data_IF_172492057040
#
_entry.id   IF_172492057040
#
_cell.length_a   1.000
_cell.length_b   1.000
_cell.length_c   1.000
_cell.angle_alpha   90.00
_cell.angle_beta   90.00
_cell.angle_gamma   90.00
#
_symmetry.space_group_name_H-M   'P 1'
#
loop_
_entity.id
_entity.type
_entity.pdbx_description
1 polymer ?
#
# COMPACT_ATOMS: atom_id res chain seq x y z
N UNK A 1 -14.72 22.43 -12.20
CA UNK A 1 -14.89 20.82 -11.72
C UNK A 1 -16.76 20.92 -11.21
N UNK A 2 -17.17 20.13 -11.77
CA UNK A 2 -18.53 19.74 -11.63
C UNK A 2 -18.72 18.90 -10.00
N UNK A 3 -19.60 19.55 -8.78
CA UNK A 3 -19.29 18.54 -7.77
C UNK A 3 -20.66 17.50 -7.76
N UNK A 4 -19.82 16.15 -7.61
CA UNK A 4 -20.83 14.97 -8.01
C UNK A 4 -21.78 14.84 -7.02
N UNK A 5 -22.73 15.22 -6.94
CA UNK A 5 -24.12 15.15 -5.77
C UNK A 5 -24.23 14.46 -5.05
N UNK A 6 -23.67 13.77 -4.18
CA UNK A 6 -23.71 12.43 -3.02
C UNK A 6 -23.07 11.87 -3.73
N UNK A 7 -21.53 11.84 -4.16
CA UNK A 7 -20.41 11.04 -4.54
C UNK A 7 -19.66 11.03 -3.23
N UNK A 8 -19.13 9.76 -2.77
CA UNK A 8 -17.84 9.63 -1.95
C UNK A 8 -16.66 10.47 -2.29
N UNK A 9 -15.83 11.05 -1.87
CA UNK A 9 -14.84 11.92 -2.02
C UNK A 9 -13.69 10.76 -1.88
N UNK A 10 -12.64 11.67 -3.08
CA UNK A 10 -11.09 10.56 -3.76
C UNK A 10 -10.46 10.30 -2.05
N UNK A 11 -10.34 11.19 -1.12
CA UNK A 11 -9.85 10.82 0.09
C UNK A 11 -10.31 10.05 0.99
N UNK A 12 -11.63 9.60 0.51
CA UNK A 12 -12.39 8.70 1.46
C UNK A 12 -11.93 7.30 0.95
N UNK A 13 -12.00 6.88 -0.39
CA UNK A 13 -11.27 5.97 -1.38
C UNK A 13 -10.19 5.47 -0.24
N UNK A 14 -9.09 6.55 -0.69
CA UNK A 14 -7.81 6.74 -0.39
C UNK A 14 -7.60 5.77 1.22
N UNK A 15 -8.47 6.60 2.46
CA UNK A 15 -8.30 6.92 3.76
C UNK A 15 -8.61 5.34 3.77
N UNK A 16 -9.64 4.29 3.51
CA UNK A 16 -10.10 2.92 3.46
C UNK A 16 -9.04 2.10 2.76
N UNK A 17 -7.83 2.26 1.40
CA UNK A 17 -7.28 1.67 0.90
C UNK A 17 -6.15 1.60 1.60
N UNK A 18 -5.54 2.64 2.68
CA UNK A 18 -4.42 3.11 3.51
C UNK A 18 -4.87 2.19 4.75
N UNK A 19 -5.94 2.01 5.39
CA UNK A 19 -5.90 1.42 6.18
C UNK A 19 -6.05 0.27 5.86
N UNK A 20 -6.95 -0.44 5.13
CA UNK A 20 -6.33 -1.84 4.68
C UNK A 20 -5.28 -2.43 4.64
N UNK A 21 -4.29 -1.65 3.87
CA UNK A 21 -2.43 -1.76 3.50
C UNK A 21 -2.00 -1.63 5.36
N UNK A 22 -2.59 -0.87 6.49
CA UNK A 22 -2.37 -0.97 7.67
C UNK A 22 -2.47 -2.76 8.01
N UNK A 23 -3.65 -3.19 7.88
CA UNK A 23 -4.06 -4.13 8.06
C UNK A 23 -2.93 -5.43 7.53
N UNK A 24 -3.27 -5.44 6.09
CA UNK A 24 -1.74 -6.05 5.92
C UNK A 24 -0.69 -6.29 6.35
N UNK A 25 -0.26 -5.30 6.73
CA UNK A 25 0.92 -4.76 7.04
C UNK A 25 1.36 -5.48 8.67
N UNK A 26 -0.01 -5.44 9.64
CA UNK A 26 0.07 -5.63 11.02
C UNK A 26 0.18 -7.73 11.04
N UNK A 27 -0.77 -8.07 10.01
CA UNK A 27 -1.10 -9.46 9.94
C UNK A 27 -0.29 -10.06 9.17
N UNK A 28 0.56 -9.63 8.64
CA UNK A 28 1.63 -10.65 7.73
C UNK A 28 2.83 -10.17 8.79
N UNK A 29 2.87 -9.42 10.16
CA UNK A 29 3.80 -9.23 11.22
C UNK A 29 3.84 -10.78 11.81
N UNK A 30 4.61 -11.58 11.80
CA UNK A 30 4.79 -12.51 13.16
C UNK A 30 5.23 -11.77 14.25
N UNK A 31 6.32 -11.29 13.70
CA UNK A 31 6.47 -10.58 15.36
C UNK A 31 5.57 -9.99 16.23
N UNK A 32 4.66 -9.18 15.78
CA UNK A 32 3.65 -8.76 16.38
C UNK A 32 2.41 -9.61 17.00
N UNK A 33 2.50 -10.76 16.39
CA UNK A 33 1.71 -11.59 16.91
C UNK A 33 1.43 -12.43 17.80
N UNK A 34 3.09 -12.86 18.01
CA UNK A 34 3.70 -13.27 18.97
C UNK A 34 4.40 -12.12 19.82
N UNK A 35 4.47 -10.84 19.49
CA UNK A 35 4.76 -9.99 21.03
C UNK A 35 3.00 -9.65 21.68
N UNK A 36 2.36 -9.70 21.29
CA UNK A 36 1.20 -9.27 21.94
C UNK A 36 0.18 -10.21 22.61
N UNK A 37 1.08 -11.30 22.95
CA UNK A 37 0.76 -12.29 23.75
C UNK A 37 1.52 -12.56 24.88
N UNK A 38 2.78 -12.84 24.06
CA UNK A 38 4.00 -13.14 24.95
C UNK A 38 4.72 -11.91 26.13
N UNK A 39 4.38 -10.29 25.32
CA UNK A 39 4.64 -9.26 25.42
C UNK A 39 3.97 -8.13 25.45
N UNK A 40 2.63 -8.21 26.20
CA UNK A 40 1.68 -7.14 25.79
C UNK A 40 1.71 -5.77 25.95
N UNK A 41 2.55 -5.60 27.18
CA UNK A 41 2.99 -4.65 27.66
C UNK A 41 4.26 -3.66 26.66
N UNK A 42 4.92 -4.04 25.91
CA UNK A 42 6.32 -3.82 25.15
C UNK A 42 5.40 -2.21 24.65
N UNK A 43 6.06 -1.43 24.52
CA UNK A 43 6.00 -0.42 23.38
C UNK A 43 5.02 -0.70 22.10
N UNK A 44 6.21 -1.46 21.61
CA UNK A 44 5.81 -1.95 20.12
C UNK A 44 4.21 -2.64 19.80
N UNK A 45 4.32 -3.68 20.91
CA UNK A 45 2.85 -4.49 21.03
C UNK A 45 1.87 -3.11 21.41
N UNK A 46 2.06 -2.28 21.89
CA UNK A 46 1.12 -1.07 22.40
C UNK A 46 0.89 -0.39 21.20
N UNK A 47 1.70 0.04 20.69
CA UNK A 47 1.61 0.46 19.07
C UNK A 47 0.91 0.38 17.78
N UNK A 48 1.22 -1.31 18.07
CA UNK A 48 0.46 -2.19 16.96
C UNK A 48 -0.59 -2.60 17.16
N UNK A 49 -1.03 -2.82 18.59
CA UNK A 49 -2.48 -2.75 18.65
C UNK A 49 -3.40 -1.86 18.75
N UNK A 50 -2.69 -0.33 18.76
CA UNK A 50 -3.40 1.14 18.65
C UNK A 50 -4.03 1.30 17.32
N UNK A 51 -2.31 0.21 16.71
CA UNK A 51 -2.31 0.24 15.05
C UNK A 51 -3.82 -0.02 14.44
N UNK A 52 -3.98 -1.28 14.96
CA UNK A 52 -5.11 -2.43 14.38
C UNK A 52 -6.71 -0.85 14.81
N UNK A 53 -6.41 -1.20 16.11
CA UNK A 53 -7.88 -0.56 16.92
C UNK A 53 -8.19 1.13 15.66
N UNK A 54 -7.12 1.95 15.44
CA UNK A 54 -7.21 2.80 14.49
C UNK A 54 -7.85 2.62 13.02
N UNK A 55 -7.17 1.42 12.45
CA UNK A 55 -7.25 0.78 11.03
C UNK A 55 -9.01 0.85 10.84
N UNK A 56 -9.22 -0.41 12.07
CA UNK A 56 -10.75 -0.45 11.93
C UNK A 56 -11.74 0.66 12.30
N UNK A 57 -11.45 1.53 13.21
CA UNK A 57 -11.62 2.98 13.08
C UNK A 57 -12.23 3.95 11.62
N UNK A 58 -10.68 3.89 10.83
CA UNK A 58 -10.68 4.44 9.79
C UNK A 58 -11.78 3.59 8.63
N UNK A 59 -11.67 2.60 8.42
CA UNK A 59 -12.04 1.95 7.25
C UNK A 59 -14.02 1.69 8.33
N UNK A 60 -14.39 1.31 9.17
CA UNK A 60 -15.83 2.25 9.86
C UNK A 60 -16.35 3.48 9.45
N UNK A 61 -15.27 4.53 9.56
CA UNK A 61 -15.94 5.75 8.94
C UNK A 61 -14.68 6.10 7.87
N UNK A 62 -14.33 5.76 6.53
CA UNK A 62 -13.23 6.54 6.17
C UNK A 62 -13.37 7.97 5.63
N UNK A 63 -14.35 8.74 5.62
CA UNK A 63 -14.38 10.13 5.73
C UNK A 63 -14.50 10.92 7.10
N UNK A 64 -13.58 10.52 7.58
CA UNK A 64 -13.17 10.89 9.31
C UNK A 64 -12.05 10.99 8.85
N UNK A 65 -11.61 12.42 9.13
CA UNK A 65 -10.08 13.19 8.60
C UNK A 65 -9.46 12.87 10.16
N UNK A 66 -10.35 13.11 11.18
CA UNK A 66 -9.63 12.71 12.84
C UNK A 66 -9.14 11.80 13.05
N UNK A 67 -10.23 10.69 12.27
CA UNK A 67 -9.33 9.07 12.09
C UNK A 67 -8.51 8.80 11.42
N UNK A 68 -8.15 9.24 10.19
CA UNK A 68 -7.32 9.33 9.14
C UNK A 68 -5.71 9.91 10.12
N UNK A 69 -6.48 11.23 10.73
CA UNK A 69 -5.23 11.52 10.94
C UNK A 69 -4.97 10.97 12.40
N UNK A 70 -5.51 10.54 13.31
CA UNK A 70 -5.28 9.28 14.50
C UNK A 70 -4.12 8.50 13.62
N UNK A 71 -4.33 7.35 12.93
CA UNK A 71 -4.22 6.05 11.99
C UNK A 71 -2.31 6.67 11.83
N UNK A 72 -2.47 8.15 11.13
CA UNK A 72 -1.27 8.55 10.29
C UNK A 72 -0.09 8.88 11.33
N UNK A 73 -0.46 9.16 12.59
CA UNK A 73 -0.02 9.66 13.60
C UNK A 73 0.31 8.51 14.46
N UNK A 74 -0.52 7.20 14.72
CA UNK A 74 0.15 6.48 15.27
C UNK A 74 1.01 5.28 14.18
N UNK A 75 1.25 5.46 12.87
CA UNK A 75 1.69 4.68 11.89
C UNK A 75 3.49 5.56 12.62
N UNK A 76 3.32 6.81 12.58
CA UNK A 76 4.59 7.63 12.73
C UNK A 76 5.58 7.05 14.26
N UNK A 77 4.39 6.88 14.89
CA UNK A 77 4.87 6.35 16.38
C UNK A 77 5.41 5.27 15.93
N UNK A 78 4.76 3.92 15.59
CA UNK A 78 5.46 2.63 14.93
C UNK A 78 6.99 2.77 14.45
N UNK A 79 7.25 3.65 13.28
CA UNK A 79 8.19 4.13 12.76
C UNK A 79 9.23 4.18 13.77
N UNK A 80 8.59 5.36 14.44
CA UNK A 80 9.92 5.51 15.38
C UNK A 80 10.46 4.96 16.65
N UNK A 81 9.38 3.86 16.90
CA UNK A 81 9.94 2.64 17.89
C UNK A 81 10.51 1.33 17.56
N UNK A 82 10.19 1.59 16.39
CA UNK A 82 11.33 0.52 15.17
C UNK A 82 12.45 1.05 14.75
N UNK A 83 12.74 2.53 14.46
CA UNK A 83 14.13 3.32 14.62
C UNK A 83 14.68 2.97 15.14
N UNK A 84 16.62 2.41 14.47
CA UNK A 84 16.52 2.75 13.59
C UNK A 84 16.85 1.46 12.24
N UNK A 85 15.85 0.51 13.14
CA UNK A 85 15.71 -1.04 12.05
C UNK A 85 14.52 -1.23 11.42
N UNK A 86 13.79 0.44 11.11
CA UNK A 86 12.88 0.72 10.48
C UNK A 86 12.72 -0.13 9.08
N UNK A 87 11.92 -1.02 8.29
CA UNK A 87 12.47 -1.25 7.11
C UNK A 87 12.00 -0.07 5.77
N UNK A 88 12.20 -0.39 4.70
CA UNK A 88 12.19 0.69 3.64
C UNK A 88 10.58 0.97 3.60
N UNK A 89 9.95 -0.04 3.68
CA UNK A 89 8.70 -0.16 3.46
C UNK A 89 7.65 0.83 4.00
N UNK A 90 8.21 0.48 5.69
CA UNK A 90 7.92 1.36 6.95
C UNK A 90 7.82 2.81 6.56
N UNK A 91 8.81 3.33 6.73
CA UNK A 91 9.25 4.61 6.12
C UNK A 91 8.72 5.21 4.44
N UNK A 92 8.23 4.13 3.36
CA UNK A 92 8.00 5.12 2.28
C UNK A 92 6.49 5.45 3.13
N UNK A 93 5.71 4.18 3.78
CA UNK A 93 4.30 4.89 4.81
C UNK A 93 4.21 6.60 5.82
N UNK A 94 5.68 6.16 6.42
CA UNK A 94 5.68 7.26 7.48
C UNK A 94 6.18 8.57 6.36
N UNK A 95 6.63 9.23 5.35
CA UNK A 95 6.91 9.78 4.35
C UNK A 95 5.17 10.19 3.51
N UNK A 96 4.63 9.07 3.43
CA UNK A 96 3.00 9.07 2.68
C UNK A 96 2.12 9.43 4.22
N UNK A 97 2.26 9.30 5.17
CA UNK A 97 1.61 10.00 6.49
C UNK A 97 2.25 11.69 6.68
N UNK A 98 3.66 11.99 6.60
CA UNK A 98 4.10 13.10 7.17
C UNK A 98 3.23 14.00 5.57
N UNK A 99 3.39 13.28 4.56
CA UNK A 99 2.81 13.93 3.51
C UNK A 99 1.23 14.13 3.25
N UNK A 100 0.49 13.59 4.01
CA UNK A 100 -0.82 13.73 4.54
C UNK A 100 -1.05 14.74 5.70
N UNK A 101 -0.48 14.42 7.01
CA UNK A 101 -0.90 15.34 7.85
C UNK A 101 0.08 16.92 7.81
N UNK A 102 0.73 17.29 6.55
CA UNK A 102 1.52 18.44 6.22
C UNK A 102 0.03 19.31 4.94
N UNK A 103 -0.62 18.36 4.49
CA UNK A 103 -1.60 18.67 3.72
C UNK A 103 -3.10 19.71 4.35
N UNK A 104 -2.89 18.53 5.91
CA UNK A 104 -4.63 18.55 6.41
C UNK A 104 -3.99 19.89 7.55
N UNK A 105 -2.99 20.08 8.10
CA UNK A 105 -2.51 21.04 8.82
C UNK A 105 -2.57 22.72 7.90
N UNK A 106 -2.96 22.47 6.88
CA UNK A 106 -2.94 23.38 5.93
C UNK A 106 -4.05 24.27 5.84
N UNK A 107 -5.62 23.41 6.04
CA UNK A 107 -6.45 23.33 5.81
C UNK A 107 -7.26 24.30 6.88
N UNK A 108 -7.30 25.03 7.22
CA UNK A 108 -8.08 25.71 8.53
C UNK A 108 -9.82 24.70 8.23
N UNK A 109 -10.04 24.36 9.50
CA UNK A 109 -11.48 23.67 9.78
C UNK A 109 -11.38 22.37 9.50
N UNK A 110 -10.36 21.78 8.91
CA UNK A 110 -9.96 20.41 8.03
C UNK A 110 -11.39 19.77 9.10
N UNK A 111 -11.06 19.66 10.11
CA UNK A 111 -11.94 18.74 10.82
C UNK A 111 -13.52 18.98 11.16
N UNK A 112 -13.97 20.17 10.02
CA UNK A 112 -15.42 20.16 10.49
C UNK A 112 -16.17 19.29 9.64
N UNK A 113 -15.84 18.48 8.85
CA UNK A 113 -16.78 17.51 8.11
C UNK A 113 -17.21 18.15 6.62
N UNK A 114 -16.45 19.22 6.44
CA UNK A 114 -16.96 19.68 5.11
C UNK A 114 -16.53 19.13 4.08
N UNK A 115 -16.91 18.42 3.24
CA UNK A 115 -16.43 17.70 1.93
C UNK A 115 -15.56 18.83 0.82
N UNK A 116 -15.80 20.19 0.83
CA UNK A 116 -14.84 20.65 0.64
C UNK A 116 -13.40 20.97 0.51
N UNK A 117 -13.60 20.79 2.23
CA UNK A 117 -12.19 20.81 3.29
C UNK A 117 -10.69 19.47 2.89
N UNK A 118 -11.78 18.75 2.56
CA UNK A 118 -11.67 17.33 2.50
C UNK A 118 -10.87 17.12 0.48
N UNK A 119 -11.67 17.79 0.16
CA UNK A 119 -11.30 18.02 -1.56
C UNK A 119 -9.97 18.86 -1.41
N UNK A 120 -9.68 19.98 -0.87
CA UNK A 120 -9.06 20.65 -0.81
C UNK A 120 -7.38 19.63 -0.37
N UNK A 121 -7.91 19.05 1.16
CA UNK A 121 -6.44 18.07 1.60
C UNK A 121 -5.90 17.12 0.16
N UNK A 122 -7.16 16.64 -0.52
CA UNK A 122 -6.66 15.66 -1.10
C UNK A 122 -5.72 16.35 -2.35
N UNK A 123 -6.04 17.49 -3.01
CA UNK A 123 -5.78 17.92 -3.72
C UNK A 123 -3.89 18.41 -3.73
N UNK A 124 -3.99 18.56 -2.13
CA UNK A 124 -2.30 19.37 -1.91
C UNK A 124 -1.90 18.25 -1.55
N UNK A 125 -2.61 17.02 -0.86
CA UNK A 125 -1.51 15.56 -0.61
C UNK A 125 -1.41 14.94 -1.98
N UNK A 126 -2.35 14.52 -2.75
CA UNK A 126 -2.01 13.55 -4.22
C UNK A 126 -0.53 13.82 -4.81
N UNK A 127 -0.21 15.01 -5.04
CA UNK A 127 0.69 15.49 -6.20
C UNK A 127 2.08 15.14 -5.24
N UNK A 128 2.65 15.43 -4.12
CA UNK A 128 3.38 14.92 -3.34
C UNK A 128 3.32 13.32 -3.21
N UNK A 129 2.26 12.88 -3.04
CA UNK A 129 2.42 11.58 -2.88
C UNK A 129 2.73 10.69 -4.10
N UNK A 130 2.10 11.06 -5.29
CA UNK A 130 2.67 10.98 -6.55
C UNK A 130 4.09 10.92 -6.71
N UNK A 131 4.43 11.66 -6.42
CA UNK A 131 6.40 11.91 -6.27
C UNK A 131 6.92 11.37 -5.69
N UNK A 132 6.41 10.59 -4.56
CA UNK A 132 7.13 9.75 -3.48
C UNK A 132 6.65 8.54 -4.09
N UNK A 133 5.68 7.86 -4.51
CA UNK A 133 5.71 6.85 -5.60
C UNK A 133 6.58 6.83 -6.07
N UNK A 134 6.95 7.71 -7.22
CA UNK A 134 8.23 7.56 -8.68
C UNK A 134 9.32 7.46 -7.85
N UNK A 135 10.13 7.97 -6.48
CA UNK A 135 10.79 8.15 -5.93
C UNK A 135 11.40 7.02 -5.33
N UNK A 136 9.93 5.94 -5.23
CA UNK A 136 10.38 4.53 -4.59
C UNK A 136 10.40 3.46 -5.80
N UNK A 137 9.47 3.68 -6.53
CA UNK A 137 9.88 2.93 -8.03
C UNK A 137 11.06 3.14 -8.71
N UNK A 138 11.58 4.61 -8.91
CA UNK A 138 12.99 4.80 -9.50
C UNK A 138 14.34 4.33 -8.25
N UNK A 139 13.84 4.22 -6.85
CA UNK A 139 15.24 3.43 -6.61
C UNK A 139 14.90 1.75 -6.00
N UNK A 140 13.41 1.32 -6.27
CA UNK A 140 13.71 0.04 -6.45
C UNK A 140 14.15 -0.91 -8.05
N UNK A 141 14.09 -0.05 -8.87
CA UNK A 141 14.71 -0.19 -10.25
C UNK A 141 16.02 0.05 -9.99
N UNK A 142 16.68 1.37 -9.20
CA UNK A 142 17.96 1.35 -9.22
C UNK A 142 18.75 0.25 -8.21
N UNK A 143 18.14 -0.36 -7.88
CA UNK A 143 18.61 -1.66 -6.55
C UNK A 143 18.82 -2.74 -7.20
N UNK A 144 17.97 -2.86 -8.61
CA UNK A 144 18.39 -3.81 -9.49
C UNK A 144 19.12 -4.33 -10.17
N UNK A 145 20.14 -2.69 -10.47
CA UNK A 145 21.02 -1.98 -11.54
C UNK A 145 22.66 -2.57 -11.42
N UNK A 146 22.49 -4.14 -10.61
CA UNK A 146 23.95 -4.97 -9.63
C UNK A 146 24.10 -6.28 -10.60
N UNK A 147 25.15 -6.56 -10.95
CA UNK A 147 25.58 -7.72 -11.27
C UNK A 147 25.08 -9.59 -10.84
N UNK A 148 24.96 -8.87 -9.56
CA UNK A 148 24.04 -9.94 -8.31
C UNK A 148 22.39 -10.14 -8.73
N UNK A 149 21.85 -9.20 -9.04
CA UNK A 149 20.43 -8.83 -9.13
C UNK A 149 20.37 -9.77 -10.65
N UNK A 150 21.18 -9.43 -11.82
CA UNK A 150 21.28 -10.05 -13.31
C UNK A 150 22.16 -11.62 -13.62
N UNK A 151 22.19 -12.02 -12.30
CA UNK A 151 22.71 -13.45 -12.46
C UNK A 151 21.28 -14.11 -11.60
N UNK A 152 21.07 -15.38 -12.18
CA UNK A 152 20.29 -16.29 -11.40
C UNK A 152 20.85 -17.25 -10.63
N UNK A 153 21.51 -17.38 -10.46
CA UNK A 153 21.86 -17.60 -9.03
C UNK A 153 22.04 -17.02 -8.03
N UNK A 154 22.29 -15.51 -8.08
CA UNK A 154 21.71 -14.75 -6.38
C UNK A 154 20.53 -13.65 -6.51
N UNK A 155 20.26 -13.67 -8.20
CA UNK A 155 18.63 -12.72 -7.71
C UNK A 155 17.60 -12.99 -7.25
N UNK A 156 17.33 -12.63 -6.42
CA UNK A 156 16.08 -12.16 -5.83
C UNK A 156 14.44 -12.48 -6.58
N UNK A 157 14.70 -11.82 -7.90
CA UNK A 157 13.50 -12.45 -8.79
C UNK A 157 13.51 -14.18 -9.38
N UNK A 158 14.76 -14.65 -9.33
CA UNK A 158 14.58 -15.87 -9.56
C UNK A 158 14.39 -16.70 -8.45
N UNK A 159 14.81 -16.57 -7.36
CA UNK A 159 14.19 -17.08 -6.07
C UNK A 159 13.24 -17.01 -5.52
N UNK A 160 12.64 -15.75 -5.79
CA UNK A 160 10.74 -15.66 -5.63
C UNK A 160 9.95 -16.83 -6.72
N UNK A 161 11.08 -15.90 -7.66
CA UNK A 161 9.85 -17.20 -8.54
C UNK A 161 10.15 -18.52 -8.43
N UNK A 162 11.14 -19.27 -7.61
CA UNK A 162 11.05 -20.58 -7.27
C UNK A 162 10.16 -21.03 -6.80
N UNK A 163 10.06 -19.98 -5.49
CA UNK A 163 9.03 -20.55 -4.46
C UNK A 163 7.49 -19.94 -5.06
N UNK A 164 7.46 -19.42 -5.98
CA UNK A 164 5.80 -19.32 -6.79
C UNK A 164 5.62 -20.85 -7.60
N UNK A 165 6.52 -21.14 -8.22
CA UNK A 165 6.85 -22.46 -9.10
C UNK A 165 6.48 -23.79 -8.66
N UNK A 166 6.77 -23.74 -7.37
CA UNK A 166 6.68 -24.51 -6.24
C UNK A 166 4.71 -24.93 -6.02
N UNK A 167 4.08 -23.82 -5.90
CA UNK A 167 2.86 -24.06 -5.92
C UNK A 167 2.24 -23.85 -6.70
N UNK A 168 2.68 -23.77 -8.42
CA UNK A 168 2.31 -23.28 -9.28
C UNK A 168 2.92 -24.61 -10.66
N UNK A 169 2.11 -25.88 -10.42
CA UNK A 169 3.34 -27.27 -11.11
C UNK A 169 3.18 -26.88 -12.90
N UNK A 170 2.24 -25.90 -13.26
CA UNK A 170 2.13 -25.57 -14.79
C UNK A 170 3.13 -24.98 -14.95
N UNK A 171 4.25 -23.76 -14.61
CA UNK A 171 4.90 -23.16 -14.71
C UNK A 171 6.03 -23.94 -15.12
N UNK A 172 6.84 -23.11 -16.19
CA UNK A 172 8.15 -23.77 -16.48
C UNK A 172 9.02 -23.30 -16.07
N UNK A 173 9.87 -24.23 -15.14
CA UNK A 173 11.22 -24.10 -14.81
C UNK A 173 12.05 -24.24 -15.48
N UNK A 174 12.64 -23.31 -16.58
CA UNK A 174 14.13 -23.35 -17.20
C UNK A 174 14.69 -21.85 -17.47
N UNK A 175 15.80 -21.67 -17.26
CA UNK A 175 16.51 -21.05 -17.66
C UNK A 175 16.32 -19.29 -18.58
N UNK A 176 15.37 -19.92 -19.31
CA UNK A 176 14.99 -18.48 -20.55
C UNK A 176 13.46 -18.38 -19.44
N UNK A 177 12.66 -19.08 -19.08
CA UNK A 177 11.96 -18.15 -17.55
C UNK A 177 12.47 -16.95 -16.90
N UNK A 178 13.37 -17.65 -16.07
CA UNK A 178 14.25 -17.24 -14.92
C UNK A 178 14.75 -15.94 -14.79
N UNK A 179 15.34 -15.99 -16.75
CA UNK A 179 16.10 -14.49 -17.22
C UNK A 179 14.52 -13.57 -17.59
N UNK A 180 13.63 -13.93 -17.70
CA UNK A 180 12.42 -13.27 -18.89
C UNK A 180 12.31 -12.46 -17.24
N UNK A 181 11.95 -13.24 -16.38
CA UNK A 181 11.48 -12.85 -14.47
C UNK A 181 12.07 -11.59 -14.06
N UNK A 182 13.73 -11.84 -14.28
CA UNK A 182 14.86 -11.20 -14.12
C UNK A 182 14.58 -9.92 -14.80
N UNK A 183 14.65 -9.80 -16.24
CA UNK A 183 14.90 -8.80 -17.07
C UNK A 183 13.51 -7.98 -17.06
N UNK A 184 12.34 -8.84 -16.67
CA UNK A 184 11.24 -8.14 -17.07
C UNK A 184 10.34 -7.46 -15.39
N UNK A 185 11.55 -8.32 -14.30
CA UNK A 185 11.20 -7.17 -12.64
C UNK A 185 12.05 -5.75 -13.23
N UNK A 186 13.14 -5.69 -14.01
CA UNK A 186 14.36 -4.59 -14.31
C UNK A 186 12.97 -3.49 -14.79
N UNK A 187 12.32 -4.10 -16.39
CA UNK A 187 11.74 -3.37 -17.39
C UNK A 187 10.51 -2.90 -16.73
N UNK A 188 9.78 -3.69 -15.61
CA UNK A 188 8.38 -3.03 -14.83
C UNK A 188 8.67 -2.15 -14.21
N UNK A 189 10.30 -2.06 -13.37
CA UNK A 189 10.02 -1.04 -12.19
C UNK A 189 10.80 -0.08 -12.72
N UNK A 190 11.55 -0.18 -14.03
CA UNK A 190 11.92 1.19 -14.43
C UNK A 190 11.35 1.32 -15.41
N UNK A 191 10.21 1.09 -15.99
CA UNK A 191 9.25 1.64 -16.82
C UNK A 191 8.29 2.38 -15.95
N UNK A 192 7.77 1.94 -15.17
CA UNK A 192 6.54 2.42 -13.91
C UNK A 192 6.83 4.01 -13.56
N UNK A 193 7.69 4.87 -13.12
CA UNK A 193 8.00 5.84 -12.91
C UNK A 193 7.36 6.59 -14.14
N UNK A 194 8.22 6.71 -15.32
CA UNK A 194 7.64 7.16 -16.88
C UNK A 194 6.10 7.01 -17.18
N UNK A 195 5.76 5.45 -17.11
CA UNK A 195 4.73 5.88 -17.46
C UNK A 195 3.70 6.29 -16.44
N UNK A 196 3.92 6.26 -15.37
CA UNK A 196 2.59 7.17 -14.31
C UNK A 196 2.99 8.87 -14.51
N UNK A 197 4.32 9.06 -14.67
CA UNK A 197 4.38 10.24 -14.88
C UNK A 197 4.19 10.84 -15.64
N UNK A 198 3.95 9.91 -17.12
CA UNK A 198 3.95 10.42 -18.42
C UNK A 198 1.96 10.68 -18.65
N UNK A 199 1.15 12.03 -18.82
CA UNK A 199 0.22 11.68 -18.84
C UNK A 199 -0.81 11.10 -19.56
N UNK A 200 0.01 10.35 -20.80
CA UNK A 200 -0.67 9.67 -21.80
C UNK A 200 -0.98 8.31 -21.64
N UNK A 201 0.58 7.73 -20.91
CA UNK A 201 0.66 6.58 -20.43
C UNK A 201 0.14 5.81 -19.05
N UNK A 202 -0.32 7.13 -18.36
CA UNK A 202 -0.51 6.98 -17.15
C UNK A 202 -1.24 5.81 -16.24
N UNK A 203 -2.75 5.50 -17.60
CA UNK A 203 -3.88 4.67 -16.75
C UNK A 203 -2.88 3.28 -17.13
N UNK A 204 -2.39 3.12 -17.95
CA UNK A 204 -1.57 1.69 -18.37
C UNK A 204 -0.48 1.60 -17.11
N UNK A 205 0.09 2.84 -16.52
CA UNK A 205 1.16 2.36 -15.39
C UNK A 205 0.66 1.76 -14.24
N UNK A 206 -0.33 2.82 -13.66
CA UNK A 206 -1.50 2.41 -12.50
C UNK A 206 -2.06 0.74 -12.94
N UNK A 207 -2.41 0.79 -13.85
CA UNK A 207 -3.06 -0.64 -14.51
C UNK A 207 -2.10 -1.90 -14.46
N UNK A 208 -0.62 -1.68 -14.96
CA UNK A 208 0.55 -2.81 -14.67
C UNK A 208 1.25 -2.70 -13.14
N UNK A 209 1.21 -1.75 -12.15
CA UNK A 209 1.47 -1.58 -11.40
C UNK A 209 0.58 -2.25 -10.70
N UNK A 210 -0.55 -2.01 -10.50
CA UNK A 210 -1.67 -3.04 -9.56
C UNK A 210 -1.38 -4.02 -10.03
N UNK A 211 -1.51 -4.51 -11.09
CA UNK A 211 -1.33 -6.32 -11.65
C UNK A 211 0.14 -6.72 -10.95
N UNK A 212 1.39 -5.64 -10.73
CA UNK A 212 2.63 -6.18 -10.72
C UNK A 212 2.52 -5.96 -9.18
N UNK A 213 1.63 -5.49 -8.48
CA UNK A 213 1.61 -5.80 -6.75
C UNK A 213 0.82 -6.55 -6.81
N UNK A 214 -0.46 -7.32 -7.48
CA UNK A 214 -0.72 -8.17 -6.98
C UNK A 214 -0.50 -9.92 -7.31
N UNK A 215 0.67 -9.77 -8.44
CA UNK A 215 1.45 -10.96 -8.60
C UNK A 215 2.66 -11.04 -8.03
N UNK A 216 3.13 -9.71 -7.34
CA UNK A 216 4.91 -9.88 -6.49
C UNK A 216 3.94 -10.89 -4.81
N UNK A 217 2.97 -10.16 -4.63
CA UNK A 217 2.64 -10.30 -2.93
C UNK A 217 1.98 -11.69 -3.06
N UNK A 218 2.07 -12.68 -3.82
CA UNK A 218 2.00 -14.13 -3.95
C UNK A 218 3.50 -15.05 -3.41
N UNK A 219 4.26 -13.92 -3.27
CA UNK A 219 5.55 -14.63 -2.77
C UNK A 219 5.75 -14.56 -1.60
N UNK A 220 5.45 -16.08 -0.96
CA UNK A 220 5.72 -16.51 0.18
C UNK A 220 6.67 -16.32 1.42
N UNK A 221 7.76 -15.98 0.79
CA UNK A 221 9.17 -16.08 1.83
C UNK A 221 9.33 -14.30 2.51
N UNK A 222 8.81 -13.90 1.65
CA UNK A 222 9.45 -12.06 1.92
C UNK A 222 8.00 -11.37 2.39
N UNK A 223 6.96 -11.82 2.10
CA UNK A 223 5.34 -11.53 2.71
C UNK A 223 5.23 -10.05 1.94
N UNK A 224 5.44 -9.99 0.31
CA UNK A 224 5.16 -8.62 -0.03
C UNK A 224 4.03 -7.83 0.03
N UNK A 225 2.60 -8.50 1.20
CA UNK A 225 1.44 -8.17 0.79
C UNK A 225 1.55 -6.78 1.71
N UNK A 226 2.44 -6.21 2.73
CA UNK A 226 2.45 -5.03 3.40
C UNK A 226 2.93 -4.02 2.46
N UNK A 227 3.82 -4.12 1.61
CA UNK A 227 4.35 -3.69 0.49
C UNK A 227 3.42 -3.55 -0.57
N UNK A 228 2.69 -4.13 -0.74
CA UNK A 228 2.06 -4.50 -2.60
C UNK A 228 0.62 -3.43 -2.06
N UNK A 229 0.25 -3.71 -0.57
CA UNK A 229 -0.87 -2.79 -0.29
C UNK A 229 -0.33 -1.27 -0.43
N UNK A 230 0.12 -1.15 0.76
CA UNK A 230 0.58 0.54 0.41
C UNK A 230 0.75 1.18 -0.92
N UNK A 231 1.73 0.10 -1.90
CA UNK A 231 1.78 0.66 -3.00
C UNK A 231 0.48 0.85 -4.02
N UNK A 232 -0.48 -0.34 -3.81
CA UNK A 232 -1.78 -0.54 -4.38
C UNK A 232 -2.21 1.24 -3.82
N UNK A 233 -2.42 1.35 -2.95
CA UNK A 233 -3.18 2.59 -1.92
C UNK A 233 -2.17 3.86 -2.88
N UNK A 234 -0.93 3.88 -2.75
CA UNK A 234 -0.45 5.27 -3.65
C UNK A 234 -0.76 5.21 -5.25
N UNK A 235 -0.28 3.59 -6.11
CA UNK A 235 -0.75 4.11 -7.06
C UNK A 235 -2.04 4.46 -7.88
N UNK A 236 -3.21 4.27 -6.82
CA UNK A 236 -4.27 4.87 -7.22
C UNK A 236 -4.78 6.31 -7.31
N UNK A 237 -3.54 6.93 -6.49
CA UNK A 237 -3.48 8.71 -6.88
C UNK A 237 -3.18 8.98 -8.11
N UNK A 238 -2.31 8.34 -8.87
CA UNK A 238 -2.48 8.55 -10.31
C UNK A 238 -3.42 8.44 -11.02
N UNK A 239 -3.96 7.80 -10.24
CA UNK A 239 -5.70 7.36 -11.32
C UNK A 239 -6.76 8.50 -10.66
N UNK A 240 -7.69 8.59 -12.47
CA UNK A 240 -8.94 9.89 -11.99
C UNK A 240 -9.38 9.94 -10.60
N UNK A 241 -9.89 10.63 -9.38
CA UNK A 241 -9.93 11.19 -8.55
C UNK A 241 -11.20 10.12 -8.29
N UNK A 242 -12.16 9.74 -9.54
CA UNK A 242 -13.76 9.45 -9.65
C UNK A 242 -13.11 7.99 -9.40
N UNK A 243 -12.38 7.15 -9.87
CA UNK A 243 -11.68 5.83 -9.75
C UNK A 243 -11.83 5.42 -8.35
N UNK A 244 -11.13 6.57 -7.47
CA UNK A 244 -10.40 6.44 -6.40
C UNK A 244 -11.87 6.65 -5.26
N UNK A 245 -12.64 7.34 -5.53
CA UNK A 245 -14.01 7.59 -5.07
C UNK A 245 -14.66 6.23 -5.16
N UNK A 246 -15.03 5.23 -6.00
CA UNK A 246 -15.71 4.23 -6.07
C UNK A 246 -15.09 3.21 -5.37
N UNK A 247 -13.62 2.94 -4.59
CA UNK A 247 -13.23 2.25 -3.21
C UNK A 247 -13.87 3.08 -2.38
N UNK A 248 -14.43 4.06 -1.77
CA UNK A 248 -14.99 4.28 -0.61
C UNK A 248 -15.72 3.76 -0.44
N UNK A 249 -15.91 2.77 0.49
CA UNK A 249 -16.87 2.12 0.90
C UNK A 249 -17.40 2.86 2.75
N UNK A 250 -18.93 2.41 2.91
CA UNK A 250 -19.02 3.03 3.76
C UNK A 250 -19.95 4.17 4.15
N UNK A 251 -20.25 4.71 2.90
CA UNK A 251 -21.37 5.77 3.01
C UNK A 251 -22.66 5.31 2.24
N UNK A 252 -23.18 4.98 2.93
CA UNK A 252 -24.70 3.96 2.38
C UNK A 252 -25.84 5.26 1.95
N UNK A 253 -24.97 5.15 0.28
CA UNK A 253 -25.82 5.53 -0.55
C UNK A 253 -27.24 5.54 -0.62
N UNK A 254 -28.01 6.48 -0.02
CA UNK A 254 -29.28 6.61 0.55
C UNK A 254 -30.36 5.61 0.30
N UNK A 255 -30.75 4.03 0.80
CA UNK A 255 -31.26 3.33 0.22
C UNK A 255 -31.41 2.04 -0.12
N UNK A 256 -30.12 2.34 -1.14
CA UNK A 256 -29.90 0.90 -1.49
C UNK A 256 -29.01 -0.22 -0.96
N UNK A 257 -29.78 -0.99 -0.19
CA UNK A 257 -28.95 -2.10 0.53
C UNK A 257 -27.98 -2.60 -0.79
N UNK A 258 -26.98 -2.49 -0.88
CA UNK A 258 -26.49 -3.12 -2.46
C UNK A 258 -24.60 -3.40 -1.72
N UNK A 259 -24.34 -4.63 -1.72
CA UNK A 259 -23.15 -5.35 -1.40
C UNK A 259 -22.20 -5.09 -0.58
N UNK A 260 -22.87 -4.47 0.44
CA UNK A 260 -21.40 -5.22 1.94
C UNK A 260 -20.69 -5.98 1.30
N UNK A 261 -21.34 -7.36 0.67
CA UNK A 261 -20.38 -8.55 0.15
C UNK A 261 -19.28 -8.44 -0.34
N UNK A 262 -19.38 -7.35 -1.35
CA UNK A 262 -18.23 -7.13 -2.76
C UNK A 262 -17.42 -6.40 -2.27
N UNK A 263 -16.98 -5.56 -1.07
CA UNK A 263 -16.17 -4.52 -0.73
C UNK A 263 -14.81 -5.33 -0.66
N UNK A 264 -14.13 -4.83 -1.42
CA UNK A 264 -12.66 -5.48 -0.93
C UNK A 264 -12.13 -5.36 0.54
N UNK A 265 -12.52 -4.54 1.33
CA UNK A 265 -12.66 -4.07 3.02
C UNK A 265 -13.51 -4.94 3.69
N UNK A 266 -14.49 -5.66 3.29
CA UNK A 266 -15.08 -6.90 3.76
C UNK A 266 -14.40 -7.58 4.77
N UNK A 267 -13.61 -8.13 3.62
CA UNK A 267 -12.54 -9.06 3.16
C UNK A 267 -11.57 -9.29 4.43
N UNK A 268 -11.13 -7.57 4.12
CA UNK A 268 -10.51 -7.58 5.51
C UNK A 268 -10.39 -7.03 6.48
N UNK A 269 -11.77 -6.60 7.01
CA UNK A 269 -12.50 -6.62 8.39
C UNK A 269 -13.20 -7.78 9.04
N UNK A 270 -13.56 -9.26 8.19
CA UNK A 270 -14.00 -10.41 8.82
C UNK A 270 -13.25 -11.45 9.04
N UNK A 271 -12.49 -12.00 7.66
CA UNK A 271 -11.15 -12.48 8.20
C UNK A 271 -10.17 -12.75 8.74
N UNK A 272 -9.65 -10.55 9.01
CA UNK A 272 -8.26 -10.65 9.30
C UNK A 272 -8.10 -10.68 10.82
N UNK A 273 -9.37 -10.45 11.94
CA UNK A 273 -9.34 -10.47 13.59
C UNK A 273 -9.23 -12.24 13.77
N UNK A 274 -9.46 -12.67 12.76
CA UNK A 274 -10.18 -14.53 13.37
C UNK A 274 -8.75 -15.50 12.74
N UNK A 275 -7.80 -14.64 11.93
CA UNK A 275 -6.50 -15.03 11.95
C UNK A 275 -5.46 -14.61 13.19
N UNK A 276 -5.38 -13.34 13.68
CA UNK A 276 -4.86 -13.05 14.57
C UNK A 276 -5.00 -14.04 15.56
N UNK A 277 -6.44 -14.02 15.99
CA UNK A 277 -6.50 -15.09 17.28
C UNK A 277 -6.09 -16.50 17.18
N UNK A 278 -5.98 -16.63 15.75
CA UNK A 278 -5.65 -18.17 15.66
C UNK A 278 -4.24 -18.76 15.79
N UNK A 279 -3.22 -17.50 15.40
CA UNK A 279 -1.78 -17.60 15.69
C UNK A 279 -1.87 -17.51 16.79
N UNK A 280 -1.77 -16.61 17.85
CA UNK A 280 -2.01 -16.75 18.85
C UNK A 280 -1.65 -17.35 19.68
N UNK A 281 -3.06 -18.26 19.88
CA UNK A 281 -3.55 -19.57 20.66
C UNK A 281 -2.66 -20.79 20.37
N UNK A 282 -1.33 -20.67 19.25
CA UNK A 282 -1.06 -21.82 19.13
C UNK A 282 0.65 -21.60 18.46
N UNK A 283 1.36 -21.26 19.01
CA UNK A 283 2.83 -21.34 18.71
C UNK A 283 3.54 -23.47 19.09
N UNK A 284 2.28 -23.78 19.34
CA UNK A 284 2.63 -25.48 19.40
C UNK A 284 1.64 -26.09 18.15
N UNK A 285 1.24 -25.74 17.07
CA UNK A 285 0.45 -26.68 16.12
C UNK A 285 0.34 -25.55 15.01
N UNK A 286 1.46 -26.02 13.81
CA UNK A 286 1.50 -25.95 12.38
C UNK A 286 0.55 -25.91 11.84
N UNK A 287 -0.61 -26.89 11.69
CA UNK A 287 -1.89 -26.57 11.22
C UNK A 287 -2.13 -24.91 11.64
N UNK A 288 -2.25 -24.62 12.70
CA UNK A 288 -2.76 -23.06 12.70
C UNK A 288 -2.18 -22.20 11.94
N UNK A 289 -0.80 -22.23 12.25
CA UNK A 289 0.23 -21.44 11.56
C UNK A 289 0.15 -21.16 9.40
N UNK A 290 -0.23 -22.27 9.46
CA UNK A 290 -0.40 -22.90 7.93
C UNK A 290 -1.55 -22.34 7.49
N UNK A 291 -2.98 -22.14 8.00
CA UNK A 291 -4.27 -22.13 7.97
C UNK A 291 -4.42 -20.79 8.23
N UNK A 292 -3.60 -19.92 8.73
CA UNK A 292 -3.56 -18.41 8.84
C UNK A 292 -2.99 -17.75 7.30
N UNK A 293 -1.76 -18.36 6.93
CA UNK A 293 -0.55 -17.79 6.01
C UNK A 293 -1.94 -18.01 4.37
N UNK A 294 -2.47 -19.34 4.88
CA UNK A 294 -3.62 -19.45 3.88
C UNK A 294 -5.02 -18.35 3.80
N UNK A 295 -5.18 -18.04 4.87
CA UNK A 295 -6.33 -17.16 4.96
C UNK A 295 -5.77 -15.52 4.90
N UNK A 296 -4.44 -15.33 4.79
CA UNK A 296 -3.96 -14.11 4.48
C UNK A 296 -3.90 -14.06 2.85
N UNK A 297 -3.61 -15.32 2.13
CA UNK A 297 -3.19 -15.34 0.64
C UNK A 297 -4.82 -15.02 0.53
N UNK A 298 -5.44 -16.03 0.65
CA UNK A 298 -7.16 -15.97 0.15
C UNK A 298 -7.48 -14.39 0.15
N UNK A 299 -7.38 -13.53 1.26
CA UNK A 299 -7.53 -12.66 1.65
C UNK A 299 -7.21 -11.65 0.64
N UNK A 300 -5.82 -11.65 0.37
CA UNK A 300 -4.98 -11.06 -0.37
C UNK A 300 -5.76 -11.12 -2.10
N UNK A 301 -5.92 -12.39 -2.51
CA UNK A 301 -6.68 -12.95 -3.88
C UNK A 301 -7.28 -11.86 -4.03
N UNK A 302 -8.21 -12.02 -3.04
CA UNK A 302 -9.86 -11.39 -3.53
C UNK A 302 -9.71 -9.88 -3.05
N UNK A 303 -8.55 -9.01 -2.08
CA UNK A 303 -8.62 -7.76 -2.22
C UNK A 303 -7.99 -7.43 -3.12
N UNK A 304 -6.84 -8.07 -4.04
CA UNK A 304 -6.14 -7.51 -4.83
C UNK A 304 -6.94 -7.80 -6.44
N UNK A 305 -7.50 -8.62 -6.82
CA UNK A 305 -8.35 -8.79 -7.42
C UNK A 305 -9.43 -7.80 -7.80
N UNK A 306 -10.33 -7.71 -6.75
CA UNK A 306 -11.14 -6.71 -6.61
C UNK A 306 -10.60 -5.49 -6.97
N UNK A 307 -9.11 -4.82 -6.56
CA UNK A 307 -9.17 -3.98 -6.73
C UNK A 307 -8.47 -3.51 -8.25
N UNK A 308 -8.05 -4.76 -9.12
CA UNK A 308 -7.31 -4.87 -10.27
C UNK A 308 -8.64 -4.54 -11.43
N UNK A 309 -9.74 -5.68 -11.19
CA UNK A 309 -10.83 -5.64 -11.27
C UNK A 309 -11.95 -4.31 -11.57
N UNK A 310 -11.94 -3.61 -10.44
CA UNK A 310 -12.37 -2.09 -10.06
C UNK A 310 -11.53 -1.30 -10.79
N UNK A 311 -10.14 -1.07 -10.97
CA UNK A 311 -9.43 -0.51 -11.66
C UNK A 311 -9.81 -0.51 -12.88
N UNK A 312 -9.85 -1.88 -13.83
CA UNK A 312 -9.94 -2.06 -14.99
C UNK A 312 -11.52 -1.36 -15.32
N UNK A 313 -12.47 -1.69 -14.45
CA UNK A 313 -13.95 -1.57 -15.00
C UNK A 313 -14.15 0.15 -14.64
N UNK A 314 -13.38 0.63 -14.25
CA UNK A 314 -13.60 2.15 -13.96
C UNK A 314 -13.13 3.64 -14.72
N UNK A 315 -11.45 2.73 -14.95
CA UNK A 315 -10.86 3.48 -16.06
C UNK A 315 -11.51 3.59 -17.22
N UNK A 316 -12.14 2.62 -18.29
CA UNK A 316 -12.46 2.46 -19.01
C UNK A 316 -13.74 3.43 -18.83
N UNK A 317 -14.50 3.39 -17.69
CA UNK A 317 -15.46 4.53 -17.70
C UNK A 317 -15.51 6.27 -17.70
N UNK A 318 -14.46 6.52 -17.11
CA UNK A 318 -13.61 7.68 -16.34
C UNK A 318 -12.72 8.36 -17.76
N UNK A 319 -12.74 7.91 -18.66
CA UNK A 319 -11.66 7.70 -20.08
C UNK A 319 -11.47 9.00 -20.26
N UNK A 320 -11.78 10.04 -19.49
CA UNK A 320 -11.80 11.81 -20.08
C UNK A 320 -10.20 12.50 -19.64
N UNK A 321 -10.12 13.67 -19.93
CA UNK A 321 -8.57 14.28 -19.68
C UNK A 321 -8.28 13.86 -18.68
N UNK A 322 -6.69 13.06 -18.91
CA UNK A 322 -6.12 12.34 -18.27
C UNK A 322 -5.51 14.30 -17.01
N UNK A 323 -5.20 13.82 -15.89
CA UNK A 323 -4.68 15.21 -15.19
C UNK A 323 -3.53 15.23 -15.00
N UNK A 324 -3.07 16.39 -15.05
CA UNK A 324 -1.49 16.99 -14.79
C UNK A 324 -0.77 16.26 -13.31
N UNK A 325 -0.23 15.96 -13.22
CA UNK A 325 0.62 15.76 -12.10
C UNK A 325 1.46 17.01 -11.73
N UNK A 326 0.65 17.49 -10.69
CA UNK A 326 1.38 18.78 -9.80
C UNK A 326 2.76 18.43 -9.73
N UNK A 327 3.76 19.93 -9.49
CA UNK A 327 5.29 19.89 -8.83
C UNK A 327 4.46 20.59 -7.38
N UNK A 328 4.67 19.63 -6.17
CA UNK A 328 4.62 20.25 -4.88
C UNK A 328 5.33 21.58 -5.08
N UNK A 329 4.91 23.01 -4.66
CA UNK A 329 5.58 24.54 -4.53
C UNK A 329 6.10 24.48 -3.17
N UNK A 330 5.48 24.05 -2.56
CA UNK A 330 5.48 24.21 -0.96
C UNK A 330 6.45 23.83 -0.10
N UNK A 331 7.72 24.63 0.80
CA UNK A 331 8.97 24.02 1.15
C UNK A 331 8.88 22.88 2.09
N UNK A 332 7.59 22.14 2.65
CA UNK A 332 7.47 21.21 3.68
C UNK A 332 7.48 20.01 2.94
N UNK A 333 6.42 19.89 1.74
CA UNK A 333 6.73 18.48 0.90
C UNK A 333 7.92 18.24 0.28
N UNK A 334 8.88 19.25 -0.15
CA UNK A 334 9.40 19.19 -1.42
C UNK A 334 10.69 18.38 -0.07
N UNK A 335 11.05 19.10 1.73
CA UNK A 335 11.77 18.59 2.60
C UNK A 335 11.35 17.27 2.58
N UNK A 336 10.12 16.84 2.75
CA UNK A 336 9.99 14.86 2.80
C UNK A 336 10.57 14.50 1.52
N UNK A 337 9.88 14.53 0.57
CA UNK A 337 10.38 14.16 -0.16
C UNK A 337 12.15 13.89 -1.08
N UNK A 338 13.18 15.20 -0.34
CA UNK A 338 13.95 14.87 -0.27
C UNK A 338 14.82 13.77 0.64
N UNK A 339 13.86 14.16 1.59
CA UNK A 339 14.38 12.92 2.57
C UNK A 339 13.98 11.20 2.64
N UNK A 340 12.91 11.41 1.09
CA UNK A 340 13.01 9.97 0.78
C UNK A 340 13.65 9.24 -0.10
N UNK A 341 14.46 10.69 -0.77
CA UNK A 341 15.37 10.21 -1.70
C UNK A 341 17.23 10.40 -1.41
N UNK A 342 16.70 11.10 0.27
CA UNK A 342 18.19 10.30 1.13
C UNK A 342 18.27 9.24 1.51
N UNK A 343 17.04 9.03 2.01
CA UNK A 343 16.60 7.13 2.34
C UNK A 343 16.70 6.04 1.36
N UNK A 344 16.80 6.61 0.06
CA UNK A 344 16.87 5.43 -1.11
C UNK A 344 18.06 5.68 -1.51
N UNK A 345 19.13 6.77 -0.66
CA UNK A 345 20.72 6.59 -1.20
C UNK A 345 21.03 6.31 0.56
N UNK A 346 20.32 5.77 1.30
CA UNK A 346 21.14 5.49 2.57
C UNK A 346 21.83 4.30 2.56
N UNK A 347 21.45 2.97 1.89
CA UNK A 347 22.77 1.89 2.00
C UNK A 347 23.95 1.82 0.88
N UNK A 348 23.35 2.96 0.14
CA UNK A 348 24.69 3.18 -1.12
C UNK A 348 25.94 4.17 -0.37
N UNK A 349 25.38 5.06 0.82
CA UNK A 349 26.21 5.98 1.19
C UNK A 349 26.72 4.83 3.07
N UNK A 350 26.54 3.67 3.26
CA UNK A 350 26.53 2.83 4.29
C UNK A 350 26.11 3.48 5.49
N UNK A 351 24.94 3.71 5.08
CA UNK A 351 23.56 4.74 6.90
C UNK A 351 23.22 3.38 6.74
N UNK A 352 22.91 2.77 6.11
CA UNK A 352 22.00 1.33 6.37
C UNK A 352 22.85 0.36 5.33
N UNK A 353 22.99 -0.53 7.01
CA UNK A 353 23.20 -2.00 6.11
C UNK A 353 22.00 -3.40 5.92
N UNK A 354 20.37 -2.74 5.93
CA UNK A 354 19.35 -3.41 5.50
C UNK A 354 18.72 -2.99 4.60
N UNK A 355 18.93 -3.52 3.45
CA UNK A 355 18.33 -3.30 1.90
C UNK A 355 16.47 -3.23 2.25
N UNK A 356 16.14 -4.63 2.52
CA UNK A 356 14.79 -5.23 2.60
C UNK A 356 13.72 -4.52 3.55
#
# INVERSE_FOLDING_TARGET
>A
MERVKGGSDALTGFSGLWAAATLFSLLSNRGWSLAVFHHPASAQSMVETALLGAAILVLARPSSLLRVTALSLIQLLDVAVIMPLAPNHRLVLAFGNLLLLAAIVRIPGAFQGDASARADVFQRFAPAANWLTAIVYFFAFFAKLTTEFVDPATSCAAQFFGHVAEFLPLVPDHDAVVRTIIWGTILFEGALPFLLLARRTRRAGVLLGIAFHFCLAFDTSKHFFDFSSVMSALLLLFADPRVLATFAVGEATQGRPRAIALSPHTAALVLLPACSVTSAISPLHWTLVVLHFKLIYLTWLLYGLTLLVGVVRTQYRYSGQAQTIGVPKQLLPLAILCAAVLNGFSPYLGIKTRTG
#
